data_IF_032037373875
#
_entry.id   IF_032037373875
#
_cell.length_a   1.000
_cell.length_b   1.000
_cell.length_c   1.000
_cell.angle_alpha   90.00
_cell.angle_beta   90.00
_cell.angle_gamma   90.00
#
_symmetry.space_group_name_H-M   'P 1'
#
loop_
_entity.id
_entity.type
_entity.pdbx_description
1 polymer ?
#
# COMPACT_ATOMS: atom_id res chain seq x y z
N UNK A 1 17.47 20.03 -8.55
CA UNK A 1 17.01 19.20 -9.32
C UNK A 1 17.58 17.50 -9.12
N UNK A 2 18.76 16.90 -8.17
CA UNK A 2 18.79 15.76 -7.76
C UNK A 2 18.93 16.13 -6.26
N UNK A 3 18.02 15.64 -5.18
CA UNK A 3 18.23 16.02 -3.93
C UNK A 3 19.19 14.55 -3.34
N UNK A 4 19.70 15.09 -2.03
CA UNK A 4 20.01 13.87 -1.18
C UNK A 4 18.47 13.29 -0.73
N UNK A 5 18.47 11.55 -1.51
CA UNK A 5 17.43 10.74 -1.21
C UNK A 5 17.44 10.60 0.55
N UNK A 6 16.24 10.63 1.20
CA UNK A 6 15.93 9.96 2.52
C UNK A 6 14.78 9.36 2.56
N UNK A 7 15.63 7.76 3.46
CA UNK A 7 14.31 6.85 3.75
C UNK A 7 14.50 7.11 4.99
N UNK A 8 13.32 6.83 5.85
CA UNK A 8 13.07 6.84 7.07
C UNK A 8 12.52 5.68 7.48
N UNK A 9 12.18 4.89 7.95
CA UNK A 9 11.33 3.60 8.54
C UNK A 9 11.21 3.51 10.31
N UNK A 10 10.32 3.22 10.58
CA UNK A 10 10.04 3.20 11.64
C UNK A 10 9.14 2.22 11.98
N UNK A 11 9.49 0.86 13.18
CA UNK A 11 8.72 0.04 13.65
C UNK A 11 8.62 0.33 14.82
N UNK A 12 7.41 -0.39 15.49
CA UNK A 12 7.07 -0.74 16.98
C UNK A 12 6.07 -2.01 16.93
N UNK A 13 6.71 -2.61 17.70
CA UNK A 13 5.59 -4.02 17.54
C UNK A 13 5.83 -4.63 19.43
N UNK A 14 4.22 -4.80 19.74
CA UNK A 14 4.31 -5.75 21.27
C UNK A 14 3.83 -7.10 20.68
N UNK A 15 4.15 -8.08 21.26
CA UNK A 15 3.82 -9.68 21.44
C UNK A 15 3.71 -9.98 22.80
N UNK A 16 2.91 -10.95 22.90
CA UNK A 16 2.41 -11.67 24.58
C UNK A 16 2.11 -13.45 24.08
N UNK A 17 2.69 -14.18 24.98
CA UNK A 17 2.15 -15.69 24.92
C UNK A 17 1.95 -15.88 26.18
N UNK A 18 0.23 -15.96 26.49
CA UNK A 18 0.07 -16.89 27.60
C UNK A 18 -0.08 -18.56 27.27
N UNK A 19 -0.77 -19.03 28.17
CA UNK A 19 -0.94 -20.46 28.43
C UNK A 19 -1.96 -20.59 26.87
N UNK A 20 -3.42 -19.78 26.98
CA UNK A 20 -4.67 -20.22 25.89
C UNK A 20 -4.69 -19.22 25.15
N UNK A 21 -3.60 -18.04 24.91
CA UNK A 21 -3.15 -17.37 23.89
C UNK A 21 -2.51 -16.54 23.76
N UNK A 22 -2.35 -16.13 22.17
CA UNK A 22 -1.10 -15.61 21.83
C UNK A 22 -1.58 -14.13 21.10
N UNK A 23 -0.85 -13.04 21.43
CA UNK A 23 -0.80 -12.03 20.23
C UNK A 23 0.55 -11.08 20.19
N UNK A 24 0.40 -10.69 18.59
CA UNK A 24 1.74 -9.88 18.18
C UNK A 24 0.44 -8.66 17.62
N UNK A 25 1.18 -7.58 17.63
CA UNK A 25 0.64 -6.21 17.21
C UNK A 25 1.90 -5.64 16.77
N UNK A 26 1.83 -5.25 15.41
CA UNK A 26 3.50 -4.15 15.20
C UNK A 26 2.52 -2.99 14.17
N UNK A 27 3.20 -1.90 14.26
CA UNK A 27 2.54 -0.40 13.78
C UNK A 27 4.24 -0.03 12.94
N UNK A 28 4.03 0.24 11.69
CA UNK A 28 4.96 0.38 11.01
C UNK A 28 4.69 1.79 10.32
N UNK A 29 5.80 2.71 10.13
CA UNK A 29 5.83 4.09 9.29
C UNK A 29 7.11 4.45 8.20
N UNK A 30 6.90 4.32 7.38
CA UNK A 30 7.95 4.61 6.19
C UNK A 30 7.39 5.93 5.59
N UNK A 31 8.71 6.75 6.00
CA UNK A 31 8.93 7.86 4.60
C UNK A 31 10.27 7.86 3.94
N UNK A 32 9.99 8.25 2.35
CA UNK A 32 10.57 7.96 1.66
C UNK A 32 11.05 8.65 0.87
N UNK A 33 11.98 9.64 0.77
CA UNK A 33 11.82 10.78 -0.48
C UNK A 33 12.80 10.05 -1.44
N UNK A 34 12.95 10.37 -3.04
CA UNK A 34 13.68 9.56 -4.01
C UNK A 34 14.47 11.10 -4.30
N UNK A 35 14.96 10.10 -5.07
CA UNK A 35 16.76 11.34 -5.88
C UNK A 35 15.96 12.73 -6.79
N UNK A 36 14.95 12.40 -7.12
CA UNK A 36 14.10 13.42 -8.26
C UNK A 36 13.50 14.90 -7.04
N UNK A 37 13.97 15.66 -7.40
CA UNK A 37 12.95 16.61 -6.61
C UNK A 37 11.54 16.44 -6.47
N UNK A 38 10.74 16.55 -5.15
CA UNK A 38 9.41 16.27 -5.19
C UNK A 38 8.93 14.70 -5.38
N UNK A 39 9.89 13.99 -5.53
CA UNK A 39 9.59 12.66 -5.52
C UNK A 39 9.22 11.75 -4.08
N UNK A 40 8.43 11.69 -3.33
CA UNK A 40 8.27 11.15 -2.30
C UNK A 40 7.42 9.90 -2.17
N UNK A 41 7.05 8.99 -1.41
CA UNK A 41 5.92 8.26 -0.97
C UNK A 41 6.06 8.18 1.16
N UNK A 42 5.06 8.07 1.40
CA UNK A 42 4.56 7.52 2.70
C UNK A 42 4.04 6.81 2.99
N UNK A 43 4.31 5.52 4.35
CA UNK A 43 3.54 4.34 3.95
C UNK A 43 3.21 4.16 6.09
N UNK A 44 2.28 3.83 5.86
CA UNK A 44 1.37 3.42 7.05
C UNK A 44 1.35 1.89 6.81
N UNK A 45 2.12 1.30 8.06
CA UNK A 45 1.45 -0.22 7.86
C UNK A 45 0.97 -0.77 10.00
N UNK A 46 -0.09 -1.50 9.57
CA UNK A 46 -0.20 -2.25 11.16
C UNK A 46 -0.81 -3.74 11.11
N UNK A 47 -0.34 -4.24 11.49
CA UNK A 47 -0.42 -5.99 11.45
C UNK A 47 -0.68 -6.10 12.74
N UNK A 48 -1.85 -7.43 13.48
CA UNK A 48 -2.29 -7.78 13.97
C UNK A 48 -2.82 -9.17 14.06
N UNK A 49 -1.94 -10.19 14.81
CA UNK A 49 -2.27 -11.72 14.61
C UNK A 49 -2.79 -11.46 16.47
N UNK A 50 -3.88 -12.52 16.56
CA UNK A 50 -4.65 -13.01 17.78
C UNK A 50 -4.81 -14.48 17.42
N UNK A 51 -4.35 -15.12 18.29
CA UNK A 51 -4.84 -16.94 18.31
C UNK A 51 -5.15 -17.08 19.84
N UNK A 52 -6.00 -18.04 20.21
CA UNK A 52 -7.04 -18.59 21.06
C UNK A 52 -6.91 -19.51 21.42
N UNK A 53 -7.01 -20.37 22.35
CA UNK A 53 -7.56 -21.71 22.85
C UNK A 53 -8.26 -21.67 23.80
N UNK A 54 -9.58 -21.86 22.75
CA UNK A 54 -11.20 -20.96 23.86
C UNK A 54 -11.23 -22.70 23.92
N UNK A 55 -10.81 -23.52 23.99
CA UNK A 55 -10.77 -24.95 24.72
C UNK A 55 -9.67 -26.03 24.38
N UNK A 56 -9.12 -26.81 25.14
CA UNK A 56 -8.13 -28.41 24.12
C UNK A 56 -9.10 -28.62 22.98
N UNK A 57 -9.67 -28.27 22.58
CA UNK A 57 -10.47 -28.55 21.34
C UNK A 57 -10.64 -27.03 19.94
N UNK A 58 -10.52 -26.41 20.62
CA UNK A 58 -11.63 -25.39 19.80
C UNK A 58 -10.15 -24.36 19.75
N UNK A 59 -9.63 -23.53 18.55
CA UNK A 59 -8.96 -22.70 18.92
C UNK A 59 -9.01 -21.59 17.84
N UNK A 60 -9.39 -20.18 18.11
CA UNK A 60 -9.47 -19.08 17.22
C UNK A 60 -8.61 -18.25 17.04
N UNK A 61 -8.57 -17.71 15.84
CA UNK A 61 -7.17 -17.22 15.73
C UNK A 61 -7.38 -15.37 14.82
N UNK A 62 -6.71 -14.77 14.13
CA UNK A 62 -7.18 -13.47 13.32
C UNK A 62 -5.80 -13.21 12.89
N UNK A 63 -5.67 -13.00 11.71
CA UNK A 63 -4.46 -12.32 11.12
C UNK A 63 -4.75 -11.39 10.32
N UNK A 64 -4.36 -9.75 10.76
CA UNK A 64 -4.92 -8.83 9.89
C UNK A 64 -3.48 -8.05 9.09
N UNK A 65 -3.46 -7.74 8.33
CA UNK A 65 -3.00 -6.50 7.88
C UNK A 65 -3.48 -5.08 7.09
N UNK A 66 -3.36 -4.38 7.95
CA UNK A 66 -3.81 -2.80 7.10
C UNK A 66 -2.53 -2.11 6.51
N UNK A 67 -2.59 -1.67 5.27
CA UNK A 67 -1.84 -0.61 4.88
C UNK A 67 -1.83 0.59 4.21
N UNK A 68 -1.65 1.70 4.73
CA UNK A 68 -1.92 2.82 3.39
C UNK A 68 -0.82 3.82 3.40
N UNK A 69 -0.41 3.40 1.38
CA UNK A 69 0.93 4.04 1.47
C UNK A 69 -0.21 5.46 0.17
N UNK A 70 0.82 6.60 0.00
CA UNK A 70 0.54 7.76 0.02
C UNK A 70 1.41 8.17 -1.05
N UNK A 71 1.17 8.08 -2.56
CA UNK A 71 1.97 8.61 -3.58
C UNK A 71 1.50 10.77 -4.24
N UNK A 72 1.39 11.44 -3.29
CA UNK A 72 0.10 12.37 -3.72
C UNK A 72 1.44 13.34 -4.06
N UNK A 73 2.70 12.83 -3.75
CA UNK A 73 4.06 13.81 -4.31
C UNK A 73 4.37 13.62 -5.86
N UNK A 74 4.43 14.83 -6.21
CA UNK A 74 4.39 15.56 -7.84
C UNK A 74 5.73 15.80 -7.93
N UNK A 75 6.44 14.83 -8.72
CA UNK A 75 8.36 14.64 -9.17
C UNK A 75 8.16 15.64 -10.57
N UNK A 76 9.28 16.11 -10.47
CA UNK A 76 9.83 17.30 -11.33
C UNK A 76 9.74 16.47 -12.62
N UNK A 77 9.22 16.67 -13.77
CA UNK A 77 9.55 15.81 -14.89
C UNK A 77 10.50 15.92 -15.49
N UNK A 78 11.37 14.58 -15.10
CA UNK A 78 12.66 14.34 -15.81
C UNK A 78 13.15 14.58 -17.38
N UNK A 79 12.04 14.52 -18.29
CA UNK A 79 12.32 14.40 -19.77
C UNK A 79 12.12 15.91 -20.09
N UNK A 80 11.50 17.06 -19.35
CA UNK A 80 11.61 18.14 -19.34
C UNK A 80 13.60 18.83 -18.85
N UNK A 81 13.67 18.32 -18.29
CA UNK A 81 14.93 18.42 -17.17
C UNK A 81 16.05 18.07 -18.80
N UNK A 82 15.91 17.19 -19.18
CA UNK A 82 17.22 16.81 -20.22
C UNK A 82 17.44 17.80 -21.30
N UNK A 83 16.30 18.40 -21.16
CA UNK A 83 15.94 19.39 -22.45
C UNK A 83 16.35 20.99 -22.61
N UNK A 84 15.95 21.11 -20.63
CA UNK A 84 15.92 22.35 -20.37
C UNK A 84 17.32 23.25 -20.64
N UNK A 85 18.06 23.84 -21.08
CA UNK A 85 18.75 24.22 -21.19
C UNK A 85 19.82 25.00 -19.79
N UNK A 86 20.85 24.15 -19.43
CA UNK A 86 21.56 25.22 -17.94
C UNK A 86 21.83 26.64 -18.18
N UNK A 87 21.50 27.36 -19.62
CA UNK A 87 22.13 28.60 -19.80
C UNK A 87 20.44 29.73 -19.77
N UNK A 88 19.42 28.75 -19.56
CA UNK A 88 18.30 29.31 -19.46
C UNK A 88 18.19 30.51 -18.12
N UNK A 89 17.69 31.64 -18.85
CA UNK A 89 17.78 32.63 -17.39
C UNK A 89 17.04 32.51 -16.84
N UNK A 90 15.80 31.13 -15.72
CA UNK A 90 15.76 30.59 -15.27
C UNK A 90 16.59 31.07 -13.97
N UNK A 91 16.84 32.16 -13.47
CA UNK A 91 17.00 32.29 -12.22
C UNK A 91 16.17 32.04 -10.95
N UNK A 92 16.71 30.78 -10.30
CA UNK A 92 15.91 29.84 -9.25
C UNK A 92 16.05 31.10 -8.12
N UNK A 93 16.54 32.20 -8.10
CA UNK A 93 16.11 32.93 -7.12
C UNK A 93 15.27 33.92 -7.84
N UNK A 94 15.03 34.27 -9.35
CA UNK A 94 13.29 34.81 -9.89
C UNK A 94 12.37 34.38 -9.54
N UNK A 95 11.21 34.65 -8.63
CA UNK A 95 10.34 34.24 -8.33
C UNK A 95 9.60 34.34 -9.70
N UNK A 96 9.70 35.77 -10.79
CA UNK A 96 9.11 35.23 -11.77
C UNK A 96 9.28 34.74 -13.37
N UNK A 97 10.64 34.10 -13.33
CA UNK A 97 11.15 33.05 -13.97
C UNK A 97 10.52 31.90 -13.71
N UNK A 98 10.40 31.39 -12.16
CA UNK A 98 9.63 30.11 -12.24
C UNK A 98 8.55 29.92 -11.79
N UNK A 99 7.63 31.04 -12.48
CA UNK A 99 6.24 31.08 -12.72
C UNK A 99 6.18 30.61 -14.38
N UNK A 100 7.00 31.46 -15.10
CA UNK A 100 6.73 30.81 -16.80
C UNK A 100 6.54 29.42 -17.47
N UNK A 101 5.91 29.30 -18.05
CA UNK A 101 6.12 28.06 -18.55
C UNK A 101 7.38 27.27 -19.68
N UNK A 102 7.52 28.76 -20.50
CA UNK A 102 8.31 28.92 -21.44
C UNK A 102 9.23 30.01 -21.11
N UNK A 103 10.32 29.65 -20.35
CA UNK A 103 11.30 30.85 -19.80
C UNK A 103 11.96 31.29 -20.75
N UNK A 104 12.28 31.06 -22.12
CA UNK A 104 13.65 31.21 -23.44
C UNK A 104 12.67 31.95 -24.33
N UNK A 105 11.07 32.61 -23.97
CA UNK A 105 10.67 32.77 -25.47
C UNK A 105 10.09 31.40 -26.19
N UNK A 106 11.08 30.39 -26.01
CA UNK A 106 10.63 28.86 -26.67
C UNK A 106 9.59 28.10 -26.74
N UNK A 107 8.58 28.01 -27.17
CA UNK A 107 7.63 27.34 -27.09
C UNK A 107 7.14 25.37 -26.95
N UNK A 108 8.63 25.21 -27.17
CA UNK A 108 9.14 23.35 -27.29
C UNK A 108 9.89 23.14 -25.72
N UNK A 109 10.14 23.84 -25.18
CA UNK A 109 10.89 23.45 -24.04
C UNK A 109 10.32 23.87 -22.43
N UNK A 110 9.47 23.35 -22.24
CA UNK A 110 9.01 23.59 -20.75
C UNK A 110 9.78 23.88 -19.16
N UNK A 111 9.47 24.53 -18.55
CA UNK A 111 10.28 24.77 -17.58
C UNK A 111 9.62 23.28 -16.35
N UNK A 112 10.11 22.39 -15.86
CA UNK A 112 10.27 21.25 -15.32
C UNK A 112 9.52 21.54 -14.10
N UNK A 113 9.49 22.50 -13.55
CA UNK A 113 8.98 23.12 -12.34
C UNK A 113 7.76 23.85 -12.52
N UNK A 114 7.03 24.15 -13.39
CA UNK A 114 5.95 24.68 -13.58
C UNK A 114 4.91 23.70 -13.45
N UNK A 115 4.44 22.95 -13.90
CA UNK A 115 2.87 21.59 -13.25
C UNK A 115 2.92 21.35 -12.45
N UNK A 116 4.21 21.44 -11.49
CA UNK A 116 4.32 20.84 -9.77
C UNK A 116 3.23 22.07 -9.25
N UNK A 117 3.86 23.20 -9.28
CA UNK A 117 3.64 24.99 -9.15
C UNK A 117 1.54 24.84 -9.08
N UNK A 118 1.09 24.46 -10.43
CA UNK A 118 -0.21 24.98 -10.75
C UNK A 118 -1.06 23.28 -10.64
N UNK A 119 -0.15 22.46 -9.68
CA UNK A 119 -1.10 21.10 -9.73
C UNK A 119 -1.15 19.95 -8.66
N UNK A 120 -2.41 20.62 -7.95
CA UNK A 120 -2.83 19.53 -7.00
C UNK A 120 -3.00 18.10 -7.15
N UNK A 121 -2.58 17.30 -6.93
CA UNK A 121 -2.39 15.11 -6.74
C UNK A 121 -2.83 14.89 -5.07
N UNK A 122 -3.62 14.27 -5.21
CA UNK A 122 -3.54 12.72 -4.50
C UNK A 122 -3.84 11.45 -4.96
N UNK A 123 -2.91 10.66 -4.27
CA UNK A 123 -2.96 9.65 -4.87
C UNK A 123 -2.91 8.69 -3.90
N UNK A 124 -3.57 7.62 -3.08
CA UNK A 124 -3.98 6.62 -1.88
C UNK A 124 -3.86 5.69 -2.52
N UNK A 125 -3.57 4.62 -2.18
CA UNK A 125 -3.88 3.12 -2.28
C UNK A 125 -4.02 3.00 -0.29
N UNK A 126 -4.77 2.01 -0.08
CA UNK A 126 -5.19 1.65 1.35
C UNK A 126 -6.06 0.38 0.98
N UNK A 127 -4.94 -1.32 1.59
CA UNK A 127 -5.16 -2.39 1.62
C UNK A 127 -5.58 -2.98 2.90
N UNK A 128 -6.66 -3.40 3.00
CA UNK A 128 -6.85 -4.41 4.30
C UNK A 128 -6.70 -6.22 4.02
N UNK A 129 -5.97 -6.87 3.82
CA UNK A 129 -5.79 -7.77 4.16
C UNK A 129 -6.24 -8.87 5.51
N UNK A 130 -7.32 -9.93 5.51
CA UNK A 130 -7.13 -10.50 6.70
C UNK A 130 -7.41 -11.87 6.63
N UNK A 131 -6.89 -12.92 7.48
CA UNK A 131 -7.58 -14.00 7.83
C UNK A 131 -8.12 -13.81 9.33
N UNK A 132 -9.60 -14.89 9.06
CA UNK A 132 -10.62 -15.04 10.65
C UNK A 132 -10.18 -16.76 10.56
N UNK A 133 -10.11 -17.14 11.21
CA UNK A 133 -9.75 -18.97 11.47
C UNK A 133 -10.21 -19.66 12.92
N UNK A 134 -10.96 -20.87 12.44
CA UNK A 134 -11.13 -21.38 13.84
C UNK A 134 -10.92 -23.25 12.90
N UNK A 135 -10.00 -23.87 14.45
CA UNK A 135 -9.50 -25.16 14.18
C UNK A 135 -10.57 -26.01 14.80
N UNK A 136 -10.88 -26.86 14.92
CA UNK A 136 -10.82 -27.74 15.92
C UNK A 136 -10.20 -29.27 15.57
N UNK A 137 -9.98 -29.58 17.31
CA UNK A 137 -9.04 -30.51 16.79
C UNK A 137 -9.90 -31.97 17.58
N UNK A 138 -9.92 -33.10 16.92
CA UNK A 138 -10.72 -33.93 17.32
C UNK A 138 -10.52 -35.24 17.40
N UNK A 139 -10.59 -36.04 18.22
CA UNK A 139 -10.32 -37.45 18.74
C UNK A 139 -9.85 -38.44 17.56
N UNK A 140 -8.56 -39.46 17.71
CA UNK A 140 -8.63 -39.76 16.55
C UNK A 140 -7.46 -39.52 15.77
N UNK A 141 -6.43 -38.09 16.13
CA UNK A 141 -5.74 -37.13 14.82
C UNK A 141 -6.55 -36.43 13.87
N UNK A 142 -8.13 -36.68 13.64
CA UNK A 142 -8.79 -35.39 13.04
C UNK A 142 -8.32 -34.46 13.62
N UNK A 143 -8.51 -33.14 12.71
CA UNK A 143 -8.62 -31.99 13.20
C UNK A 143 -8.99 -30.90 11.30
N UNK A 144 -10.12 -29.80 11.68
CA UNK A 144 -10.89 -29.19 10.49
C UNK A 144 -10.34 -27.71 10.87
N UNK A 145 -9.76 -27.23 9.73
CA UNK A 145 -9.96 -25.72 10.13
C UNK A 145 -10.59 -25.08 8.94
N UNK A 146 -11.20 -23.94 9.75
CA UNK A 146 -12.06 -22.84 8.13
C UNK A 146 -11.32 -21.97 8.21
N UNK A 147 -10.90 -21.28 7.31
CA UNK A 147 -10.36 -19.52 7.01
C UNK A 147 -10.90 -19.22 6.23
N UNK A 148 -11.30 -17.76 6.32
CA UNK A 148 -12.03 -16.97 5.76
C UNK A 148 -11.07 -16.05 5.52
N UNK A 149 -11.02 -15.44 4.70
CA UNK A 149 -9.99 -14.34 4.24
C UNK A 149 -10.27 -13.31 3.08
N UNK A 150 -11.10 -12.48 4.00
CA UNK A 150 -11.23 -10.86 3.44
C UNK A 150 -10.04 -10.00 2.81
N UNK A 151 -10.50 -9.95 1.70
CA UNK A 151 -9.47 -8.41 0.89
C UNK A 151 -10.15 -7.13 1.07
N UNK A 152 -9.44 -6.51 1.23
CA UNK A 152 -10.09 -5.19 0.55
C UNK A 152 -9.55 -4.03 0.58
N UNK A 153 -9.73 -3.59 -0.94
CA UNK A 153 -8.41 -2.51 -1.64
C UNK A 153 -9.40 -1.35 -1.96
N UNK A 154 -8.44 0.17 -1.60
CA UNK A 154 -9.65 1.15 -2.22
C UNK A 154 -8.73 2.25 -2.11
N UNK A 155 -8.72 2.41 -3.99
CA UNK A 155 -8.05 3.82 -4.28
C UNK A 155 -8.65 4.79 -4.50
N UNK A 156 -7.45 6.36 -4.10
CA UNK A 156 -8.12 7.07 -4.44
C UNK A 156 -6.87 8.17 -5.78
N UNK A 157 -7.65 8.41 -6.77
CA UNK A 157 -6.89 9.33 -7.25
C UNK A 157 -7.88 10.73 -7.90
N UNK A 158 -6.81 11.61 -7.36
CA UNK A 158 -7.55 13.36 -7.72
C UNK A 158 -6.30 14.01 -7.93
N UNK A 159 -6.27 14.09 -9.20
CA UNK A 159 -5.77 15.36 -10.01
C UNK A 159 -6.16 16.75 -10.05
N UNK A 160 -5.92 18.37 -9.98
CA UNK A 160 -6.39 19.37 -10.29
C UNK A 160 -5.33 20.18 -10.58
N UNK A 161 -5.49 20.52 -12.19
CA UNK A 161 -4.66 21.25 -12.62
C UNK A 161 -5.40 22.50 -13.08
N UNK A 162 -4.92 23.68 -12.47
CA UNK A 162 -5.34 25.04 -11.85
C UNK A 162 -5.67 25.72 -13.34
N UNK A 163 -6.48 26.94 -13.57
CA UNK A 163 -6.48 27.43 -15.01
C UNK A 163 -5.64 28.13 -14.90
N UNK A 164 -4.57 28.25 -13.64
CA UNK A 164 -3.29 29.29 -14.04
C UNK A 164 -2.43 28.88 -14.63
N UNK A 165 -2.22 27.46 -15.10
CA UNK A 165 -1.57 26.65 -15.72
C UNK A 165 -1.56 27.18 -17.47
N UNK A 166 -1.33 27.55 -18.34
CA UNK A 166 -1.03 27.92 -19.39
C UNK A 166 -1.69 26.83 -19.93
N UNK A 167 -1.29 25.64 -19.94
CA UNK A 167 -1.77 24.39 -20.78
C UNK A 167 -3.15 24.25 -20.82
N UNK A 168 -3.85 24.77 -20.04
CA UNK A 168 -5.20 24.93 -19.28
C UNK A 168 -6.09 26.07 -19.10
N UNK A 169 -5.15 26.82 -19.47
CA UNK A 169 -6.50 27.95 -19.49
C UNK A 169 -7.27 28.24 -20.23
N UNK A 170 -7.26 27.67 -21.16
CA UNK A 170 -9.00 28.30 -22.38
C UNK A 170 -9.79 27.09 -21.68
N UNK A 171 -9.78 26.42 -20.86
CA UNK A 171 -10.36 25.41 -20.63
C UNK A 171 -11.11 25.91 -19.34
N UNK A 172 -10.53 26.66 -18.60
CA UNK A 172 -10.59 26.70 -16.92
C UNK A 172 -9.82 26.02 -16.27
N UNK A 173 -9.28 25.28 -16.47
CA UNK A 173 -8.62 23.85 -15.56
C UNK A 173 -9.48 22.54 -16.01
N UNK A 174 -8.56 21.61 -15.63
CA UNK A 174 -8.46 20.33 -15.63
C UNK A 174 -8.73 19.80 -13.85
N UNK A 175 -9.56 18.81 -14.01
CA UNK A 175 -10.22 18.02 -12.82
C UNK A 175 -10.25 16.43 -13.29
N UNK A 176 -9.66 15.62 -12.45
CA UNK A 176 -9.57 14.04 -12.54
C UNK A 176 -9.99 13.53 -11.26
N UNK A 177 -11.28 12.97 -10.46
CA UNK A 177 -11.45 11.81 -9.64
C UNK A 177 -11.84 10.66 -10.08
N UNK A 178 -10.92 9.75 -9.46
CA UNK A 178 -11.43 8.12 -9.49
C UNK A 178 -11.03 7.67 -8.11
N UNK A 179 -12.37 6.71 -8.00
CA UNK A 179 -12.30 6.14 -6.43
C UNK A 179 -12.43 4.31 -7.28
N UNK A 180 -11.45 4.37 -6.43
CA UNK A 180 -11.62 2.25 -7.12
C UNK A 180 -12.04 1.39 -5.89
N UNK A 181 -12.97 0.58 -5.44
CA UNK A 181 -12.70 -0.26 -4.32
C UNK A 181 -12.91 -1.90 -4.77
N UNK A 182 -12.18 -2.39 -4.55
CA UNK A 182 -12.52 -4.26 -4.92
C UNK A 182 -12.75 -4.85 -3.27
N UNK A 183 -13.56 -5.66 -3.25
CA UNK A 183 -13.89 -6.69 -2.47
C UNK A 183 -13.78 -8.21 -2.83
N UNK A 184 -12.56 -8.83 -2.41
CA UNK A 184 -12.01 -9.90 -2.52
C UNK A 184 -12.44 -10.80 -1.36
N UNK A 185 -12.88 -12.39 -1.23
CA UNK A 185 -12.70 -13.25 -0.16
C UNK A 185 -12.55 -14.45 -0.95
N UNK A 186 -12.29 -15.53 0.13
CA UNK A 186 -11.14 -16.53 -0.16
C UNK A 186 -12.01 -17.40 1.20
N UNK A 187 -12.78 -18.64 1.20
CA UNK A 187 -13.10 -19.56 1.99
C UNK A 187 -12.10 -20.77 1.81
N UNK A 188 -11.39 -21.37 3.02
CA UNK A 188 -10.58 -22.44 3.00
C UNK A 188 -11.02 -23.77 3.92
N UNK A 189 -11.64 -24.92 3.83
CA UNK A 189 -11.95 -25.99 4.57
C UNK A 189 -10.60 -27.31 4.28
N UNK A 190 -9.89 -27.01 5.68
CA UNK A 190 -8.93 -28.17 6.05
C UNK A 190 -9.25 -28.73 6.58
N UNK A 191 -9.59 -30.08 6.29
CA UNK A 191 -9.49 -31.44 7.05
C UNK A 191 -8.09 -32.20 6.78
N UNK A 192 -7.53 -32.22 8.19
CA UNK A 192 -6.31 -33.20 8.40
C UNK A 192 -6.80 -34.53 9.25
N UNK A 193 -5.90 -35.48 9.03
CA UNK A 193 -5.98 -36.81 9.30
C UNK A 193 -4.78 -37.17 9.69
N UNK A 194 -4.29 -37.15 11.12
CA UNK A 194 -2.38 -37.56 11.30
C UNK A 194 -2.46 -39.14 12.30
N UNK A 195 -2.38 -40.23 11.98
CA UNK A 195 -2.19 -41.16 12.44
C UNK A 195 -0.85 -42.20 12.55
N UNK A 196 -0.53 -42.93 13.66
CA UNK A 196 0.27 -43.02 14.23
C UNK A 196 0.29 -44.69 14.38
N UNK A 197 1.23 -45.43 13.93
CA UNK A 197 1.04 -47.09 14.33
C UNK A 197 2.11 -47.77 14.43
N UNK A 198 2.03 -48.94 15.40
CA UNK A 198 3.25 -49.49 15.73
C UNK A 198 4.72 -48.59 16.14
N UNK A 199 4.63 -47.49 16.57
CA UNK A 199 5.40 -46.37 17.12
C UNK A 199 6.15 -46.31 16.00
N UNK A 200 6.24 -46.69 15.13
CA UNK A 200 7.35 -46.45 13.65
C UNK A 200 6.67 -45.76 12.43
N UNK A 201 5.15 -46.03 11.91
CA UNK A 201 4.25 -45.16 11.19
C UNK A 201 3.53 -44.52 11.06
N UNK A 202 3.91 -43.58 10.29
CA UNK A 202 2.81 -42.06 10.62
C UNK A 202 2.39 -41.80 9.33
N UNK A 203 1.07 -41.83 9.11
CA UNK A 203 0.39 -41.48 7.86
C UNK A 203 -0.29 -39.94 8.16
N UNK A 204 -0.47 -39.31 7.41
CA UNK A 204 -0.92 -37.77 7.49
C UNK A 204 -2.00 -37.92 6.28
N UNK A 205 -3.11 -37.67 5.83
CA UNK A 205 -3.87 -37.06 5.31
C UNK A 205 -4.08 -35.76 5.31
N UNK A 206 -4.17 -34.74 4.06
CA UNK A 206 -5.05 -33.64 4.01
C UNK A 206 -6.10 -33.26 2.67
N UNK A 207 -7.32 -32.77 3.41
CA UNK A 207 -8.27 -32.36 2.40
C UNK A 207 -8.17 -30.99 2.44
N UNK A 208 -8.42 -29.96 1.14
CA UNK A 208 -9.09 -29.14 1.33
C UNK A 208 -9.55 -28.93 0.61
N UNK A 209 -10.79 -28.26 0.63
CA UNK A 209 -12.08 -27.28 -0.19
C UNK A 209 -11.74 -25.92 -0.36
N UNK A 210 -11.85 -25.25 -1.26
CA UNK A 210 -11.10 -23.67 -1.73
C UNK A 210 -12.64 -22.94 -2.31
N UNK A 211 -13.09 -22.29 -1.94
CA UNK A 211 -14.13 -20.98 -2.78
C UNK A 211 -13.78 -19.87 -2.29
N UNK A 212 -13.48 -18.98 -3.90
CA UNK A 212 -12.87 -17.31 -3.76
C UNK A 212 -14.37 -16.83 -4.59
N UNK A 213 -14.34 -15.37 -4.58
CA UNK A 213 -14.68 -14.69 -5.44
C UNK A 213 -14.07 -13.18 -5.13
N UNK A 214 -14.04 -12.96 -6.29
CA UNK A 214 -13.36 -11.63 -6.49
C UNK A 214 -14.72 -10.57 -7.64
N UNK A 215 -14.48 -9.59 -6.56
CA UNK A 215 -15.63 -8.06 -7.34
C UNK A 215 -14.68 -6.80 -7.58
#
# INVERSE_FOLDING_TARGET
MLNNAVQQNYNVSISKKGEDYQYYWSIGYMDNEGIKDGDAFSRFTTRLNLESNVSKYITVGLNMNFSSRDESAIAVDTKALTWFSPYCSNDVNNPESANQHYPNGSNTIANPFYDRKYTDKKQVYMNLDGTIYGRLNLPFGFSYQMNFTPRLAWNESFEHKSAKNDAWAGEGGSSFRQHNKAFNWQVDNVFNWKYEFLDKHKVEATFLVNAEKSQ
#
